data_IF_005004723283
#
_entry.id   IF_005004723283
#
_cell.length_a   1.000
_cell.length_b   1.000
_cell.length_c   1.000
_cell.angle_alpha   90.00
_cell.angle_beta   90.00
_cell.angle_gamma   90.00
#
_symmetry.space_group_name_H-M   'P 1'
#
loop_
_entity.id
_entity.type
_entity.pdbx_description
1 polymer ?
#
# COMPACT_ATOMS: atom_id res chain seq x y z
N UNK A 1 -13.02 6.40 -16.70
CA UNK A 1 -11.90 6.53 -15.80
C UNK A 1 -11.27 4.87 -15.90
N UNK A 2 -10.35 4.53 -16.51
CA UNK A 2 -9.80 2.91 -16.43
C UNK A 2 -8.75 2.89 -15.38
N UNK A 3 -8.38 3.95 -14.64
CA UNK A 3 -7.58 3.85 -13.49
C UNK A 3 -7.96 4.15 -12.24
N UNK A 4 -8.89 3.18 -11.77
CA UNK A 4 -9.55 3.73 -10.35
C UNK A 4 -9.77 3.33 -8.98
N UNK A 5 -9.01 2.22 -8.87
CA UNK A 5 -8.46 0.93 -7.69
C UNK A 5 -6.46 1.25 -7.89
N UNK A 6 -6.39 1.36 -6.41
CA UNK A 6 -5.32 2.23 -6.53
C UNK A 6 -4.75 1.56 -4.82
N UNK A 7 -3.41 0.75 -5.50
CA UNK A 7 -2.78 -0.06 -3.94
C UNK A 7 -1.74 1.11 -3.36
N UNK A 8 -1.82 1.12 -2.22
CA UNK A 8 -0.42 1.94 -1.38
C UNK A 8 0.25 0.78 -1.39
N UNK A 9 1.35 0.14 -1.11
CA UNK A 9 2.18 -0.58 -0.89
C UNK A 9 3.37 -0.06 0.36
N UNK A 10 3.36 -0.52 1.38
CA UNK A 10 4.09 0.17 2.64
C UNK A 10 5.06 -0.77 3.42
N UNK A 11 5.87 -0.15 4.32
CA UNK A 11 6.34 -1.31 5.23
C UNK A 11 8.16 -1.89 4.19
N UNK A 12 8.80 -2.35 4.76
CA UNK A 12 9.63 -2.88 4.20
C UNK A 12 10.34 -3.90 4.80
N UNK A 13 11.15 -4.99 4.80
CA UNK A 13 12.00 -5.76 5.50
C UNK A 13 13.52 -4.86 6.47
N UNK A 14 13.26 -3.51 6.29
CA UNK A 14 14.23 -2.95 6.38
C UNK A 14 14.11 -2.62 7.95
N UNK A 15 15.44 -1.95 8.76
CA UNK A 15 14.70 -1.43 9.95
C UNK A 15 13.86 0.01 10.27
N UNK A 16 13.89 0.61 8.62
CA UNK A 16 13.24 1.75 8.43
C UNK A 16 11.68 1.52 8.10
N UNK A 17 10.99 0.68 8.49
CA UNK A 17 10.00 0.05 8.13
C UNK A 17 8.59 0.80 8.62
N UNK A 18 8.78 1.26 9.64
CA UNK A 18 8.07 2.39 10.35
C UNK A 18 8.05 3.97 9.73
N UNK A 19 8.72 4.21 9.12
CA UNK A 19 8.84 5.66 8.62
C UNK A 19 8.54 5.16 7.39
N UNK A 20 8.28 3.94 6.51
CA UNK A 20 7.88 3.98 5.31
C UNK A 20 6.10 3.72 5.41
N UNK A 21 6.00 3.36 6.58
CA UNK A 21 4.35 2.91 7.26
C UNK A 21 3.81 4.65 7.47
N UNK A 22 4.02 5.32 7.85
CA UNK A 22 3.54 6.99 8.51
C UNK A 22 4.12 7.84 6.48
N UNK A 23 4.89 6.77 5.60
CA UNK A 23 5.10 7.44 4.35
C UNK A 23 3.91 7.20 3.73
N UNK A 24 3.31 5.97 3.88
CA UNK A 24 2.65 5.57 2.69
C UNK A 24 1.26 5.73 3.33
N UNK A 25 0.69 6.10 4.50
CA UNK A 25 -0.41 6.67 5.32
C UNK A 25 -0.36 7.93 4.63
N UNK A 26 0.44 8.52 4.50
CA UNK A 26 0.51 9.99 4.01
C UNK A 26 0.52 9.98 2.85
N UNK A 27 0.79 9.26 1.69
CA UNK A 27 0.24 8.93 0.33
C UNK A 27 -0.76 8.65 0.32
N UNK A 28 -1.43 7.83 0.58
CA UNK A 28 -2.58 7.41 0.65
C UNK A 28 -3.86 8.28 0.58
N UNK A 29 -3.53 9.28 1.62
CA UNK A 29 -4.24 10.35 2.62
C UNK A 29 -4.40 11.53 1.17
N UNK A 30 -3.77 11.99 0.48
CA UNK A 30 -3.42 12.19 -0.37
C UNK A 30 -3.89 12.41 -1.65
N UNK A 31 -3.98 10.80 -1.98
CA UNK A 31 -4.73 10.57 -3.35
C UNK A 31 -6.22 11.01 -3.38
N UNK A 32 -6.54 11.25 -4.31
CA UNK A 32 -7.95 11.63 -4.56
C UNK A 32 -9.33 11.48 -4.53
N UNK A 33 -10.07 10.94 -3.16
CA UNK A 33 -10.84 10.23 -3.08
C UNK A 33 -12.37 10.29 -3.67
N UNK A 34 -12.14 11.66 -4.38
CA UNK A 34 -13.47 11.36 -5.05
C UNK A 34 -13.52 10.72 -6.18
N UNK A 35 -12.35 10.58 -7.40
CA UNK A 35 -11.66 9.38 -8.18
C UNK A 35 -11.53 8.32 -8.06
N UNK A 36 -10.80 8.10 -6.63
CA UNK A 36 -10.17 6.54 -6.78
C UNK A 36 -10.81 5.46 -5.56
N UNK A 37 -10.31 4.60 -5.58
CA UNK A 37 -10.97 3.81 -4.09
C UNK A 37 -9.20 3.30 -4.26
N UNK A 38 -8.85 3.22 -2.74
CA UNK A 38 -7.23 3.49 -2.28
C UNK A 38 -7.06 2.48 -1.57
N UNK A 39 -6.09 1.50 -1.66
CA UNK A 39 -5.95 -0.16 -0.50
C UNK A 39 -4.76 0.59 -0.30
N UNK A 40 -4.68 0.04 1.08
CA UNK A 40 -3.13 0.05 1.95
C UNK A 40 -3.01 -0.59 2.08
N UNK A 41 -1.37 -1.40 1.85
CA UNK A 41 -0.88 -2.64 2.12
C UNK A 41 -0.46 -2.44 2.71
N UNK A 42 0.09 -2.97 3.58
CA UNK A 42 1.41 -3.19 4.44
C UNK A 42 2.29 -4.41 4.10
N UNK A 43 3.58 -4.56 3.90
CA UNK A 43 4.01 -5.87 3.25
C UNK A 43 5.92 -5.98 4.31
N UNK A 44 5.81 -6.64 4.89
CA UNK A 44 7.13 -6.88 5.74
C UNK A 44 7.19 -8.42 5.79
N UNK A 45 8.39 -8.72 5.45
CA UNK A 45 8.76 -10.49 5.93
C UNK A 45 7.77 -11.54 5.22
N UNK A 46 7.60 -11.06 3.87
CA UNK A 46 6.59 -11.85 3.24
C UNK A 46 5.82 -12.12 3.35
N UNK A 47 4.81 -11.09 4.42
CA UNK A 47 3.57 -11.28 4.32
C UNK A 47 3.16 -9.89 3.65
N UNK A 48 2.19 -10.23 3.34
CA UNK A 48 1.20 -9.05 2.48
C UNK A 48 -0.11 -8.60 2.72
N UNK A 49 -0.75 -7.71 3.53
CA UNK A 49 -1.83 -7.62 4.05
C UNK A 49 -2.40 -6.10 3.46
N UNK A 50 -3.78 -6.15 3.41
CA UNK A 50 -4.75 -4.81 3.40
C UNK A 50 -4.95 -4.46 4.84
N UNK A 51 -4.55 -3.32 5.30
CA UNK A 51 -4.47 -2.85 6.72
C UNK A 51 -5.76 -1.69 6.58
N UNK A 52 -6.04 -1.28 5.34
CA UNK A 52 -7.27 -0.69 5.49
C UNK A 52 -7.63 0.18 3.97
N UNK A 53 -8.82 0.58 3.70
CA UNK A 53 -8.93 1.17 2.55
C UNK A 53 -10.06 1.91 2.77
N UNK A 54 -10.39 2.77 1.59
CA UNK A 54 -11.34 3.63 1.62
C UNK A 54 -12.10 3.26 0.13
N UNK A 55 -13.19 3.61 0.04
CA UNK A 55 -13.89 2.83 -1.53
C UNK A 55 -14.19 4.94 -1.58
N UNK A 56 -14.50 5.49 -3.37
CA UNK A 56 -14.33 6.56 -3.27
C UNK A 56 -15.87 7.32 -2.89
N UNK A 57 -15.71 8.58 -2.37
CA UNK A 57 -16.81 9.25 -1.93
C UNK A 57 -16.79 8.68 -0.08
N UNK A 58 -16.15 7.96 0.00
CA UNK A 58 -16.98 7.42 1.55
C UNK A 58 -15.03 7.19 2.71
N UNK A 59 -15.33 6.89 3.90
CA UNK A 59 -14.69 7.23 4.73
C UNK A 59 -13.55 6.13 5.09
N UNK A 60 -12.39 6.18 5.43
CA UNK A 60 -11.18 5.43 5.59
C UNK A 60 -11.88 4.27 6.58
N UNK A 61 -11.46 2.74 6.25
CA UNK A 61 -11.94 1.69 7.25
C UNK A 61 -10.26 1.06 7.06
N UNK A 62 -10.25 0.98 8.93
CA UNK A 62 -9.23 -0.13 8.74
C UNK A 62 -9.70 -1.35 9.82
N UNK A 63 -8.89 -2.25 8.69
CA UNK A 63 -9.60 -3.06 9.62
C UNK A 63 -8.29 -3.43 10.88
N UNK A 64 -9.29 -4.50 11.50
CA UNK A 64 -8.47 -5.07 13.16
C UNK A 64 -7.53 -6.08 12.68
N UNK A 65 -6.10 -5.81 13.92
CA UNK A 65 -4.81 -6.26 13.35
C UNK A 65 -5.03 -7.80 13.05
N UNK A 66 -5.53 -8.44 13.64
CA UNK A 66 -6.00 -9.62 13.55
C UNK A 66 -7.09 -10.27 12.66
N UNK A 67 -7.53 -9.49 11.70
CA UNK A 67 -8.43 -9.56 10.89
C UNK A 67 -7.82 -8.82 8.85
N UNK A 68 -6.63 -8.89 8.52
CA UNK A 68 -6.59 -7.77 7.59
C UNK A 68 -6.62 -9.20 6.60
N UNK A 69 -7.36 -8.95 5.61
CA UNK A 69 -7.32 -9.63 4.65
C UNK A 69 -5.46 -9.74 3.78
N UNK A 70 -5.25 -10.83 3.33
CA UNK A 70 -4.41 -11.11 2.67
C UNK A 70 -3.79 -11.21 1.32
N UNK A 71 -3.13 -10.64 0.40
CA UNK A 71 -3.02 -10.57 -0.84
C UNK A 71 -2.67 -12.23 -1.20
N UNK A 72 -3.33 -12.22 -2.32
CA UNK A 72 -2.44 -13.34 -2.80
C UNK A 72 -1.84 -12.93 -4.08
N UNK A 73 -0.65 -13.42 -4.23
CA UNK A 73 0.26 -12.76 -5.13
C UNK A 73 0.93 -13.38 -5.91
N UNK A 74 -0.12 -14.59 -6.16
CA UNK A 74 -0.30 -15.29 -7.71
C UNK A 74 -0.92 -13.88 -8.37
N UNK A 75 -1.63 -13.35 -8.53
CA UNK A 75 -2.57 -12.29 -9.32
C UNK A 75 -2.30 -10.80 -8.75
N UNK A 76 -1.88 -10.64 -7.62
CA UNK A 76 -1.95 -9.44 -6.98
C UNK A 76 -3.25 -9.46 -6.60
N UNK A 77 -4.06 -9.74 -6.05
CA UNK A 77 -5.58 -9.78 -5.69
C UNK A 77 -6.01 -9.98 -4.16
N UNK A 78 -7.16 -9.26 -3.81
CA UNK A 78 -7.53 -9.73 -2.48
C UNK A 78 -9.02 -10.07 -2.47
N UNK A 79 -9.41 -10.80 -1.32
CA UNK A 79 -10.84 -11.02 -1.24
C UNK A 79 -11.26 -10.15 -0.19
N UNK A 80 -12.13 -9.28 -0.35
CA UNK A 80 -12.60 -8.08 1.11
C UNK A 80 -14.26 -8.85 0.84
N UNK A 81 -14.96 -8.82 1.96
CA UNK A 81 -16.71 -9.31 1.58
C UNK A 81 -17.19 -9.99 0.91
N UNK A 82 -15.87 -11.37 0.55
CA UNK A 82 -16.73 -12.13 -0.44
C UNK A 82 -15.72 -11.57 -2.18
N UNK A 83 -15.88 -10.96 -1.93
CA UNK A 83 -15.62 -9.91 -3.61
C UNK A 83 -14.01 -9.89 -3.88
N UNK A 84 -13.51 -9.82 -5.04
CA UNK A 84 -12.00 -9.87 -5.40
C UNK A 84 -12.00 -8.75 -5.61
N UNK A 85 -11.19 -8.21 -5.29
CA UNK A 85 -10.33 -7.14 -5.46
C UNK A 85 -9.33 -6.80 -6.29
N UNK A 86 -8.99 -6.53 -7.15
CA UNK A 86 -7.83 -6.15 -8.25
C UNK A 86 -7.28 -5.12 -8.35
N UNK A 87 -6.33 -4.66 -8.39
CA UNK A 87 -5.72 -2.99 -8.49
C UNK A 87 -5.03 -2.99 -9.94
N UNK A 88 -5.47 -1.41 -10.32
CA UNK A 88 -5.40 -0.79 -11.80
C UNK A 88 -3.80 -0.25 -11.84
N UNK A 89 -3.20 0.29 -10.47
CA UNK A 89 -1.57 0.49 -10.04
C UNK A 89 -1.53 0.55 -8.99
N UNK A 90 -0.26 0.78 -8.60
CA UNK A 90 0.49 0.04 -6.88
C UNK A 90 1.19 1.23 -7.15
N UNK A 91 1.53 2.36 -6.05
CA UNK A 91 2.53 3.03 -5.50
C UNK A 91 3.18 1.91 -4.15
N UNK A 92 4.42 1.58 -4.60
CA UNK A 92 5.16 0.87 -3.84
C UNK A 92 5.94 2.63 -2.85
N UNK A 93 6.33 1.95 -1.84
CA UNK A 93 6.82 2.98 -0.88
C UNK A 93 8.05 1.95 -0.24
N UNK A 94 9.31 2.51 -0.41
CA UNK A 94 9.97 2.10 -0.05
C UNK A 94 10.91 2.87 0.77
N UNK A 95 11.07 2.89 1.97
CA UNK A 95 12.76 3.22 2.69
C UNK A 95 14.07 3.32 1.93
N UNK A 96 14.62 4.13 1.88
CA UNK A 96 16.14 3.67 1.49
C UNK A 96 16.54 2.93 2.40
N UNK A 97 17.48 2.42 2.56
CA UNK A 97 18.40 1.65 3.55
C UNK A 97 19.65 2.67 4.32
N UNK A 98 19.44 3.14 5.03
CA UNK A 98 20.41 3.86 5.35
C UNK A 98 21.68 3.63 5.59
N UNK A 99 22.12 2.42 5.84
CA UNK A 99 22.80 1.55 6.28
C UNK A 99 24.29 1.54 4.84
N UNK A 100 23.45 1.62 3.59
CA UNK A 100 24.45 1.19 2.25
C UNK A 100 25.34 2.43 1.99
N UNK A 101 24.98 3.62 2.54
CA UNK A 101 25.94 5.09 2.66
C UNK A 101 25.08 6.03 3.26
N UNK A 102 25.50 6.23 4.36
CA UNK A 102 25.09 7.88 5.22
C UNK A 102 24.45 8.88 4.46
N UNK A 103 24.57 8.50 2.94
CA UNK A 103 23.92 9.48 2.28
C UNK A 103 22.70 9.40 2.37
N UNK A 104 21.96 8.16 1.84
CA UNK A 104 20.87 7.89 1.89
C UNK A 104 19.87 7.54 2.59
N UNK A 105 20.15 8.38 3.74
CA UNK A 105 19.09 8.33 4.92
C UNK A 105 18.27 9.52 4.81
N UNK A 106 16.47 8.74 4.92
CA UNK A 106 15.66 9.76 4.80
C UNK A 106 15.14 9.67 3.58
N UNK A 107 15.78 9.29 2.20
CA UNK A 107 15.24 9.13 1.20
C UNK A 107 14.57 7.58 1.03
N UNK A 108 13.40 7.95 0.37
CA UNK A 108 12.14 7.16 0.25
C UNK A 108 12.88 6.47 -1.03
N UNK A 109 12.21 5.09 -1.99
CA UNK A 109 12.13 4.77 -3.62
C UNK A 109 10.56 4.42 -3.24
N UNK A 110 10.09 4.95 -4.77
CA UNK A 110 9.05 5.02 -4.94
C UNK A 110 8.46 4.42 -6.25
N UNK A 111 8.32 3.37 -6.36
CA UNK A 111 7.69 2.83 -7.79
C UNK A 111 6.33 2.85 -7.83
N UNK A 112 5.84 3.35 -9.12
CA UNK A 112 4.63 3.60 -9.62
C UNK A 112 4.29 2.03 -10.59
N UNK A 113 3.68 0.91 -10.46
CA UNK A 113 3.41 0.14 -11.44
C UNK A 113 1.73 0.21 -11.94
N UNK A 114 2.04 -0.10 -12.91
CA UNK A 114 0.92 0.12 -13.73
C UNK A 114 0.36 -1.99 -13.74
N UNK A 115 -0.91 -2.11 -13.18
CA UNK A 115 -1.18 -3.06 -12.97
C UNK A 115 -2.51 -3.99 -13.96
N UNK A 116 -2.48 -4.27 -15.22
CA UNK A 116 -3.57 -4.43 -16.04
C UNK A 116 -3.91 -5.70 -16.66
#
# INVERSE_FOLDING_TARGET
MKYNTIAVIYGSDSSEWQVSVRSGEFTASRIDGLLYDVYEIFAREGKWNVVAYRKRNSMRFVFPQDARPQIDKTDFSVVIDGQKVKFDFAYIMQHGTPGENGLMQGFYNISIIFLL
#
